data_IF_499216107739
#
_entry.id   IF_499216107739
#
_cell.length_a   1.000
_cell.length_b   1.000
_cell.length_c   1.000
_cell.angle_alpha   90.00
_cell.angle_beta   90.00
_cell.angle_gamma   90.00
#
_symmetry.space_group_name_H-M   'P 1'
#
loop_
_entity.id
_entity.type
_entity.pdbx_description
1 polymer ?
#
# COMPACT_ATOMS: atom_id res chain seq x y z
N UNK A 1 11.65 20.35 9.05
CA UNK A 1 12.94 19.82 9.25
C UNK A 1 13.47 19.22 10.27
N UNK A 2 13.62 20.46 11.73
CA UNK A 2 13.86 20.82 12.57
C UNK A 2 13.15 19.41 13.30
N UNK A 3 11.54 19.23 13.35
CA UNK A 3 10.80 18.10 13.77
C UNK A 3 11.91 16.52 13.34
N UNK A 4 12.31 16.60 12.22
CA UNK A 4 12.71 15.29 11.64
C UNK A 4 14.14 15.39 12.17
N UNK A 5 15.17 16.05 12.55
CA UNK A 5 16.18 15.78 13.00
C UNK A 5 16.17 15.87 14.37
N UNK A 6 15.07 16.28 15.32
CA UNK A 6 14.96 16.46 16.79
C UNK A 6 14.54 14.47 16.69
N UNK A 7 14.05 14.41 16.18
CA UNK A 7 13.14 13.00 16.16
C UNK A 7 14.02 11.76 15.54
N UNK A 8 15.16 11.68 15.00
CA UNK A 8 16.08 11.02 14.76
C UNK A 8 16.57 10.16 15.25
N UNK A 9 17.05 10.71 16.63
CA UNK A 9 17.78 9.90 17.65
C UNK A 9 16.84 9.03 18.52
N UNK A 10 15.52 9.15 18.39
CA UNK A 10 14.64 8.35 18.79
C UNK A 10 14.14 7.19 17.82
N UNK A 11 14.74 7.08 17.14
CA UNK A 11 14.43 6.01 15.75
C UNK A 11 12.83 5.57 15.43
N UNK A 12 12.31 6.62 15.33
CA UNK A 12 10.71 6.38 14.87
C UNK A 12 10.38 5.61 13.77
N UNK A 13 11.42 5.35 12.77
CA UNK A 13 11.57 4.86 11.33
C UNK A 13 11.86 3.63 11.82
N UNK A 14 11.70 3.05 13.24
CA UNK A 14 11.40 1.50 13.05
C UNK A 14 9.71 0.92 13.35
N UNK A 15 9.09 1.83 13.83
CA UNK A 15 7.71 2.10 13.83
C UNK A 15 6.84 2.34 13.07
N UNK A 16 6.70 1.75 11.62
CA UNK A 16 6.33 1.66 10.31
C UNK A 16 4.32 0.96 10.15
N UNK A 17 4.57 0.39 11.15
CA UNK A 17 3.08 -0.46 10.86
C UNK A 17 2.71 -0.95 12.48
N UNK A 18 1.34 -0.67 12.49
CA UNK A 18 0.41 -1.00 13.75
C UNK A 18 -0.73 -1.30 13.67
N UNK A 19 -1.81 -1.51 14.31
CA UNK A 19 -3.41 -1.89 14.11
C UNK A 19 -3.45 -0.55 13.75
N UNK A 20 -3.55 0.49 13.88
CA UNK A 20 -4.03 1.84 13.63
C UNK A 20 -3.46 2.36 12.29
N UNK A 21 -1.88 2.14 12.26
CA UNK A 21 -1.37 2.77 11.37
C UNK A 21 -0.49 2.09 10.37
N UNK A 22 -0.04 2.54 9.23
CA UNK A 22 1.51 1.89 8.38
C UNK A 22 0.61 1.69 7.23
N UNK A 23 1.37 0.71 5.87
CA UNK A 23 1.55 0.76 4.76
C UNK A 23 -0.07 0.57 4.35
N UNK A 24 -0.82 -0.74 5.01
CA UNK A 24 -1.99 -1.28 4.53
C UNK A 24 -3.09 -0.20 4.33
N UNK A 25 -2.85 0.40 5.34
CA UNK A 25 -4.22 1.66 5.30
C UNK A 25 -3.90 2.88 4.50
N UNK A 26 -2.72 2.96 5.26
CA UNK A 26 -1.98 4.60 3.83
C UNK A 26 -2.58 4.29 2.58
N UNK A 27 -1.59 2.95 1.94
CA UNK A 27 -2.03 2.94 0.66
C UNK A 27 -3.87 2.99 0.24
N UNK A 28 -4.70 2.04 0.82
CA UNK A 28 -5.98 2.16 0.60
C UNK A 28 -6.28 3.49 0.53
N UNK A 29 -6.56 4.39 1.22
CA UNK A 29 -6.20 5.71 1.69
C UNK A 29 -5.61 6.35 0.61
N UNK A 30 -4.47 6.53 -0.19
CA UNK A 30 -3.86 7.00 -1.26
C UNK A 30 -4.91 6.62 -2.39
N UNK A 31 -5.79 5.44 -2.79
CA UNK A 31 -5.94 4.86 -3.62
C UNK A 31 -7.27 6.03 -3.76
N UNK A 32 -8.42 5.60 -2.28
CA UNK A 32 -9.52 7.18 -1.89
C UNK A 32 -9.59 8.29 -2.53
N UNK A 33 -8.16 8.74 -2.70
CA UNK A 33 -7.75 9.93 -2.79
C UNK A 33 -7.63 10.69 -3.92
N UNK A 34 -7.32 9.57 -5.12
CA UNK A 34 -6.74 9.68 -6.40
C UNK A 34 -8.38 10.20 -7.24
N UNK A 35 -7.87 10.80 -8.43
CA UNK A 35 -9.16 11.12 -9.41
C UNK A 35 -8.56 9.89 -10.27
N UNK A 36 -9.40 9.25 -11.01
CA UNK A 36 -9.42 8.51 -11.96
C UNK A 36 -10.26 8.30 -12.80
N UNK A 37 -10.40 9.23 -13.93
CA UNK A 37 -11.12 10.04 -15.09
C UNK A 37 -10.23 9.32 -16.50
N UNK A 38 -9.25 9.51 -16.35
CA UNK A 38 -8.97 9.61 -17.40
C UNK A 38 -7.36 8.28 -17.46
N UNK A 39 -7.19 8.25 -18.68
CA UNK A 39 -5.78 7.05 -18.44
C UNK A 39 -5.00 7.24 -18.07
N UNK A 40 -4.41 8.75 -17.95
CA UNK A 40 -2.75 9.46 -17.41
C UNK A 40 -3.29 8.66 -15.64
N UNK A 41 -4.55 8.64 -14.97
CA UNK A 41 -4.41 8.47 -13.92
C UNK A 41 -4.28 7.08 -13.91
N UNK A 42 -5.16 5.89 -14.37
CA UNK A 42 -4.70 4.73 -14.27
C UNK A 42 -3.26 4.49 -14.06
N UNK A 43 -2.60 5.09 -15.67
CA UNK A 43 -1.17 4.78 -15.39
C UNK A 43 -0.42 5.05 -13.78
N UNK A 44 -0.74 6.16 -13.79
CA UNK A 44 -0.31 6.49 -12.19
C UNK A 44 -0.49 5.86 -11.12
N UNK A 45 -1.83 5.24 -11.27
CA UNK A 45 -2.19 4.23 -10.18
C UNK A 45 -1.32 2.62 -10.14
N UNK A 46 -1.32 2.32 -11.82
CA UNK A 46 -0.39 1.05 -11.32
C UNK A 46 0.99 1.56 -11.34
N UNK A 47 1.42 2.60 -11.72
CA UNK A 47 3.01 2.87 -11.36
C UNK A 47 3.41 2.79 -9.61
N UNK A 48 2.31 3.25 -9.03
CA UNK A 48 1.81 3.30 -7.39
C UNK A 48 2.20 1.69 -7.10
N UNK A 49 0.90 0.83 -7.51
CA UNK A 49 1.25 -0.95 -7.70
C UNK A 49 2.47 -1.25 -8.02
N UNK A 50 3.20 -0.74 -9.05
CA UNK A 50 4.83 -1.32 -9.58
C UNK A 50 5.66 -1.52 -8.22
N UNK A 51 5.40 -0.23 -7.18
CA UNK A 51 6.39 0.31 -6.23
C UNK A 51 6.30 -0.12 -5.49
N UNK A 52 4.78 -0.87 -4.61
CA UNK A 52 4.60 -0.72 -3.47
C UNK A 52 5.56 -2.11 -2.98
N UNK A 53 5.73 -3.35 -3.74
CA UNK A 53 6.01 -4.43 -3.40
C UNK A 53 8.03 -4.13 -2.64
N UNK A 54 8.78 -2.89 -3.56
CA UNK A 54 9.63 -2.51 -2.84
C UNK A 54 9.74 -1.50 -1.83
N UNK A 55 8.79 -0.81 -1.44
CA UNK A 55 8.02 -0.21 -0.35
C UNK A 55 8.08 -0.71 0.51
N UNK A 56 7.48 -2.40 0.56
CA UNK A 56 6.86 -3.15 1.20
C UNK A 56 8.32 -3.66 2.23
N UNK A 57 9.21 -4.19 0.90
CA UNK A 57 10.29 -4.99 1.63
C UNK A 57 11.43 -3.81 2.44
N UNK A 58 11.43 -2.51 1.93
CA UNK A 58 11.85 -1.43 2.78
C UNK A 58 11.52 -1.21 4.33
N UNK A 59 10.23 -1.24 4.34
CA UNK A 59 9.58 -1.54 5.60
C UNK A 59 9.95 -2.28 6.67
N UNK A 60 9.87 -3.61 5.92
CA UNK A 60 10.23 -4.80 6.59
C UNK A 60 11.49 -4.73 7.11
N UNK A 61 12.41 -4.27 6.35
CA UNK A 61 13.78 -3.95 6.57
C UNK A 61 14.34 -3.04 7.22
N UNK A 62 13.24 -2.11 7.93
CA UNK A 62 13.61 -1.38 8.45
C UNK A 62 12.95 -2.06 10.16
N UNK A 63 11.93 -2.28 10.02
CA UNK A 63 11.22 -3.27 11.40
C UNK A 63 12.28 -4.32 11.97
N UNK A 64 12.94 -5.15 10.43
CA UNK A 64 13.95 -5.69 11.17
C UNK A 64 15.04 -5.68 11.86
N UNK A 65 15.73 -4.60 11.45
CA UNK A 65 17.02 -3.74 12.04
C UNK A 65 16.22 -3.32 13.56
N UNK A 66 14.79 -2.75 13.30
CA UNK A 66 13.90 -2.39 15.19
C UNK A 66 14.33 -3.85 15.71
N UNK A 67 13.66 -4.49 15.39
CA UNK A 67 14.00 -5.73 16.12
C UNK A 67 15.40 -6.15 16.53
N UNK A 68 16.38 -5.77 16.06
CA UNK A 68 17.61 -6.79 16.13
C UNK A 68 17.68 -4.93 17.32
N UNK A 69 17.58 -4.18 17.40
CA UNK A 69 17.66 -3.16 18.52
C UNK A 69 17.10 -2.70 19.92
N UNK A 70 15.74 -3.56 19.59
CA UNK A 70 14.87 -4.07 20.61
C UNK A 70 14.08 -2.85 20.72
N UNK A 71 13.66 -2.20 19.74
CA UNK A 71 12.94 -1.29 19.34
C UNK A 71 11.47 -1.62 18.29
N UNK A 72 10.55 -2.32 19.44
CA UNK A 72 9.70 -2.60 19.50
C UNK A 72 7.74 -2.39 19.13
N UNK A 73 7.21 -2.40 18.43
CA UNK A 73 5.63 -2.06 19.17
C UNK A 73 5.50 -2.87 20.55
N UNK A 74 4.45 -2.21 21.37
CA UNK A 74 4.19 -3.23 22.62
C UNK A 74 3.05 -4.19 21.74
N UNK A 75 3.01 -5.23 22.01
CA UNK A 75 2.26 -6.22 21.32
C UNK A 75 0.58 -5.92 21.14
N UNK A 76 -0.36 -5.33 22.60
CA UNK A 76 -1.40 -4.49 22.51
C UNK A 76 -1.65 -3.58 21.00
N UNK A 77 -0.56 -3.11 20.85
CA UNK A 77 -0.35 -2.35 19.10
C UNK A 77 -0.66 -2.72 18.00
N UNK A 78 0.29 -3.96 18.23
CA UNK A 78 0.10 -5.43 17.03
C UNK A 78 -0.92 -5.89 17.03
N UNK A 79 -1.70 -6.32 18.17
CA UNK A 79 -3.01 -6.97 18.21
C UNK A 79 -4.25 -6.49 16.67
N UNK A 80 -4.14 -7.79 15.87
CA UNK A 80 -5.19 -7.25 15.03
C UNK A 80 -4.84 -6.93 13.54
N UNK A 81 -3.27 -6.76 13.71
CA UNK A 81 -2.25 -6.40 12.41
C UNK A 81 -2.76 -7.49 11.23
N UNK A 82 -2.63 -8.94 11.29
CA UNK A 82 -3.10 -9.96 10.88
C UNK A 82 -4.14 -10.09 9.76
N UNK A 83 -5.45 -10.02 10.50
CA UNK A 83 -6.55 -9.64 10.25
C UNK A 83 -6.98 -8.26 9.19
N UNK A 84 -6.32 -7.07 8.90
CA UNK A 84 -6.19 -6.27 8.41
C UNK A 84 -5.18 -6.43 6.92
N UNK A 85 -4.11 -7.17 7.18
CA UNK A 85 -3.31 -7.78 5.74
C UNK A 85 -3.80 -8.83 5.39
N UNK A 86 -4.43 -10.28 5.93
CA UNK A 86 -4.78 -11.01 5.24
C UNK A 86 -6.06 -10.84 4.09
N UNK A 87 -6.66 -9.53 4.20
CA UNK A 87 -6.98 -9.16 3.04
C UNK A 87 -6.51 -9.00 1.73
N UNK A 88 -5.68 -8.86 1.69
CA UNK A 88 -4.91 -8.63 0.56
C UNK A 88 -4.00 -9.80 0.00
N UNK A 89 -4.30 -11.05 0.75
CA UNK A 89 -3.57 -12.10 0.44
C UNK A 89 -4.96 -13.39 -0.06
N UNK A 90 -4.76 -13.05 -1.33
CA UNK A 90 -6.35 -13.48 -2.19
C UNK A 90 -6.11 -14.53 -3.11
N UNK A 91 -6.21 -15.14 -3.11
CA UNK A 91 -6.16 -16.04 -4.99
C UNK A 91 -6.04 -16.27 -6.37
N UNK A 92 -7.53 -14.88 -6.42
CA UNK A 92 -7.73 -13.89 -7.65
C UNK A 92 -7.08 -12.71 -7.85
N UNK A 93 -6.68 -11.98 -8.49
CA UNK A 93 -6.17 -10.64 -7.89
C UNK A 93 -7.48 -9.69 -7.90
N UNK A 94 -8.32 -10.24 -8.69
CA UNK A 94 -9.86 -9.46 -8.61
C UNK A 94 -10.86 -9.35 -7.58
N UNK A 95 -10.07 -10.39 -6.17
CA UNK A 95 -10.48 -10.44 -5.00
C UNK A 95 -9.82 -9.65 -3.97
N UNK A 96 -9.25 -8.92 -4.83
CA UNK A 96 -8.22 -7.62 -3.99
C UNK A 96 -8.81 -6.54 -3.61
N UNK A 97 -8.72 -5.77 -2.60
CA UNK A 97 -9.25 -4.22 -2.56
C UNK A 97 -8.54 -3.31 -3.70
N UNK A 98 -7.06 -4.13 -4.01
CA UNK A 98 -6.47 -2.77 -4.92
C UNK A 98 -7.38 -3.07 -6.55
N UNK A 99 -7.94 -4.21 -6.43
CA UNK A 99 -8.52 -4.21 -7.93
C UNK A 99 -10.14 -3.24 -8.06
N UNK A 100 -10.57 -2.94 -6.94
CA UNK A 100 -11.88 -2.26 -6.92
C UNK A 100 -12.19 -1.24 -8.45
N UNK A 101 -10.64 -0.33 -8.27
CA UNK A 101 -10.35 0.61 -9.28
C UNK A 101 -10.88 0.51 -10.87
N UNK A 102 -10.87 -0.97 -10.81
CA UNK A 102 -10.62 -1.21 -12.39
C UNK A 102 -12.28 -2.32 -12.41
N UNK A 103 -12.72 -2.23 -11.44
CA UNK A 103 -14.28 -2.66 -11.89
C UNK A 103 -14.96 -2.25 -12.85
N UNK A 104 -14.88 -0.78 -12.21
CA UNK A 104 -16.03 0.38 -13.34
C UNK A 104 -15.33 1.60 -13.04
N UNK A 105 -14.92 1.10 -14.49
CA UNK A 105 -13.68 2.50 -15.24
C UNK A 105 -14.70 3.71 -15.92
N UNK A 106 -14.24 4.59 -15.49
CA UNK A 106 -15.43 5.75 -16.42
C UNK A 106 -15.17 5.77 -18.11
N UNK A 107 -16.87 6.07 -18.67
CA UNK A 107 -17.06 5.75 -19.75
C UNK A 107 -16.09 6.77 -21.09
N UNK A 108 -15.17 7.34 -20.62
CA UNK A 108 -14.56 8.15 -21.35
C UNK A 108 -13.45 7.40 -21.41
N UNK A 109 -12.85 6.80 -21.02
CA UNK A 109 -11.87 5.40 -21.38
C UNK A 109 -11.84 4.75 -22.68
N UNK A 110 -11.74 4.24 -23.66
CA UNK A 110 -11.86 3.58 -24.37
C UNK A 110 -11.47 2.28 -23.81
N UNK A 111 -12.78 1.47 -24.24
CA UNK A 111 -12.60 -0.30 -23.80
C UNK A 111 -11.57 -1.37 -24.13
N UNK A 112 -10.80 -0.83 -24.89
CA UNK A 112 -9.84 -1.56 -25.41
C UNK A 112 -8.46 -1.17 -24.42
N UNK A 113 -8.35 0.18 -24.19
CA UNK A 113 -6.85 0.45 -22.89
C UNK A 113 -7.54 0.58 -21.29
N UNK A 114 -8.61 0.41 -21.34
CA UNK A 114 -9.88 -0.35 -20.26
C UNK A 114 -9.10 -1.89 -19.90
N UNK A 115 -9.23 -2.28 -20.93
CA UNK A 115 -8.70 -3.96 -20.85
C UNK A 115 -7.48 -4.23 -20.58
N UNK A 116 -6.27 -3.29 -21.03
CA UNK A 116 -4.81 -3.45 -21.55
C UNK A 116 -4.96 -2.74 -19.58
N UNK A 117 -5.46 -1.59 -19.25
CA UNK A 117 -5.52 -1.46 -17.44
C UNK A 117 -5.60 -3.39 -16.59
N UNK A 118 -6.87 -3.47 -17.10
CA UNK A 118 -7.23 -4.45 -16.47
C UNK A 118 -6.50 -5.98 -16.16
N UNK A 119 -6.03 -5.95 -17.64
CA UNK A 119 -4.97 -6.92 -17.40
C UNK A 119 -3.42 -6.64 -16.85
N UNK A 120 -3.13 -5.09 -17.21
CA UNK A 120 -1.79 -4.95 -16.55
C UNK A 120 -2.11 -5.00 -14.66
N UNK A 121 -2.91 -4.18 -14.03
CA UNK A 121 -3.26 -4.59 -12.77
C UNK A 121 -3.28 -6.14 -12.32
N UNK A 122 -3.93 -7.18 -12.70
CA UNK A 122 -4.29 -8.70 -12.75
C UNK A 122 -2.62 -9.23 -12.56
N UNK A 123 -1.85 -8.80 -13.25
CA UNK A 123 -0.15 -9.11 -13.19
C UNK A 123 0.49 -8.79 -12.23
N UNK A 124 -0.04 -7.67 -11.48
CA UNK A 124 0.73 -7.07 -10.44
C UNK A 124 0.59 -6.89 -9.51
N UNK A 125 -1.23 -6.97 -8.95
CA UNK A 125 -1.91 -7.25 -7.61
C UNK A 125 -1.81 -9.15 -7.26
#
# INVERSE_FOLDING_TARGET
LITYMDGYPYKGFYFLLNYNEGIHKDFERLITWMVLETPEDFDKLLSRYMALPTQVDQIISLMSEGVLEGLVYHDISMKGINENLERFIVETPEDSPLYESFVSMPGSIAEEEANEFRNLAKQII
#
